data_IF_801806912172
#
_entry.id   IF_801806912172
#
_cell.length_a   1.000
_cell.length_b   1.000
_cell.length_c   1.000
_cell.angle_alpha   90.00
_cell.angle_beta   90.00
_cell.angle_gamma   90.00
#
_symmetry.space_group_name_H-M   'P 1'
#
loop_
_entity.id
_entity.type
_entity.pdbx_description
1 polymer ?
#
# COMPACT_ATOMS: atom_id res chain seq x y z
N UNK A 1 18.43 -6.60 13.76
CA UNK A 1 17.25 -5.35 13.00
C UNK A 1 16.52 -5.46 13.80
N UNK A 2 16.10 -4.35 14.10
CA UNK A 2 15.50 -3.71 15.65
C UNK A 2 14.16 -3.02 14.83
N UNK A 3 13.04 -3.39 16.11
CA UNK A 3 12.21 -3.09 16.35
C UNK A 3 12.22 -2.12 17.50
N UNK A 4 12.38 -0.57 17.29
CA UNK A 4 12.17 -0.04 18.20
C UNK A 4 11.46 0.92 18.42
N UNK A 5 10.40 1.15 19.48
CA UNK A 5 9.53 2.27 19.31
C UNK A 5 9.84 3.38 20.55
N UNK A 6 10.30 4.38 19.72
CA UNK A 6 10.42 6.16 20.22
C UNK A 6 9.71 6.34 21.26
N UNK A 7 10.11 7.78 21.74
CA UNK A 7 8.87 8.67 22.48
C UNK A 7 8.94 9.91 20.99
N UNK A 8 7.81 10.34 20.93
CA UNK A 8 7.88 11.55 19.98
C UNK A 8 8.95 12.84 20.36
N UNK A 9 9.59 13.35 19.76
CA UNK A 9 9.91 14.46 19.90
C UNK A 9 9.43 15.28 18.23
N UNK A 10 9.12 16.27 18.83
CA UNK A 10 7.96 16.81 17.67
C UNK A 10 9.13 17.66 16.46
N UNK A 11 10.56 17.40 16.41
CA UNK A 11 11.19 17.62 15.12
C UNK A 11 11.69 16.18 14.66
N UNK A 12 11.43 15.65 13.41
CA UNK A 12 12.11 14.93 12.72
C UNK A 12 13.55 15.70 12.11
N UNK A 13 14.04 15.92 12.58
CA UNK A 13 16.27 16.04 12.25
C UNK A 13 16.57 14.75 11.78
N UNK A 14 16.84 14.77 10.51
CA UNK A 14 17.78 13.46 9.98
C UNK A 14 19.02 13.60 11.02
N UNK A 15 19.62 14.77 11.37
CA UNK A 15 20.77 14.68 11.95
C UNK A 15 20.59 14.43 13.38
N UNK A 16 19.60 14.65 14.21
CA UNK A 16 19.36 13.91 15.85
C UNK A 16 19.90 12.21 15.43
N UNK A 17 19.11 11.84 14.22
CA UNK A 17 19.10 10.18 14.16
C UNK A 17 20.23 9.45 14.60
N UNK A 18 21.51 10.30 13.68
CA UNK A 18 22.43 9.71 13.57
C UNK A 18 23.61 9.69 15.22
N UNK A 19 23.11 10.96 15.86
CA UNK A 19 23.67 11.18 17.08
C UNK A 19 22.88 10.22 18.51
N UNK A 20 22.08 9.80 18.16
CA UNK A 20 21.37 8.92 19.29
C UNK A 20 21.78 7.47 19.03
N UNK A 21 22.30 6.80 17.71
CA UNK A 21 22.76 5.41 18.11
C UNK A 21 23.44 5.12 18.88
N UNK A 22 23.94 6.10 19.85
CA UNK A 22 25.33 5.22 20.59
C UNK A 22 24.67 5.35 21.87
N UNK A 23 23.21 5.24 22.32
CA UNK A 23 22.96 5.42 23.84
C UNK A 23 21.49 4.45 23.61
N UNK A 24 21.08 3.43 24.00
CA UNK A 24 20.09 2.73 24.82
C UNK A 24 19.81 1.35 24.84
N UNK A 25 19.71 0.76 25.77
CA UNK A 25 20.15 -0.53 25.88
C UNK A 25 19.35 -2.15 25.36
N UNK A 26 19.94 -2.53 25.02
CA UNK A 26 19.62 -4.51 24.74
C UNK A 26 18.52 -4.34 23.76
N UNK A 27 18.28 -3.92 22.36
CA UNK A 27 17.10 -4.50 21.80
C UNK A 27 17.00 -5.76 21.06
N UNK A 28 17.56 -6.89 21.49
CA UNK A 28 17.89 -7.93 20.78
C UNK A 28 16.71 -8.81 21.14
N UNK A 29 15.54 -8.69 21.97
CA UNK A 29 14.30 -9.33 22.23
C UNK A 29 13.03 -9.54 21.42
N UNK A 30 13.09 -8.17 20.85
CA UNK A 30 11.25 -8.30 20.13
C UNK A 30 11.36 -8.95 18.62
N UNK A 31 13.26 -9.03 18.07
CA UNK A 31 13.33 -9.93 16.79
C UNK A 31 12.94 -11.34 17.18
N UNK A 32 14.05 -11.69 18.15
CA UNK A 32 13.69 -13.56 18.53
C UNK A 32 12.08 -13.76 18.82
N UNK A 33 10.96 -12.92 19.60
CA UNK A 33 10.25 -13.03 20.24
C UNK A 33 9.21 -13.18 19.35
N UNK A 34 9.32 -12.35 17.92
CA UNK A 34 8.18 -11.93 16.47
C UNK A 34 8.33 -13.73 15.65
N UNK A 35 9.95 -13.06 15.44
CA UNK A 35 10.07 -14.65 14.26
C UNK A 35 9.57 -15.75 14.90
N UNK A 36 9.62 -16.29 15.95
CA UNK A 36 8.78 -17.60 16.18
C UNK A 36 7.90 -17.77 16.57
N UNK A 37 6.94 -17.12 16.29
CA UNK A 37 5.58 -17.10 16.30
C UNK A 37 4.91 -17.39 15.02
N UNK A 38 5.18 -19.16 14.48
CA UNK A 38 5.07 -19.23 13.02
C UNK A 38 3.40 -19.07 12.72
N UNK A 39 2.28 -19.35 13.85
CA UNK A 39 1.29 -19.27 13.84
C UNK A 39 0.37 -18.06 13.54
N UNK A 40 0.90 -16.88 13.57
CA UNK A 40 1.01 -15.64 14.31
C UNK A 40 -0.13 -15.27 12.74
N UNK A 41 -1.38 -14.57 12.81
CA UNK A 41 -2.36 -14.36 11.95
C UNK A 41 -2.54 -13.21 11.68
N UNK A 42 -2.15 -12.35 13.06
CA UNK A 42 -2.45 -10.71 13.07
C UNK A 42 -1.08 -9.83 13.46
N UNK A 43 -0.85 -9.22 13.09
CA UNK A 43 0.16 -7.87 13.41
C UNK A 43 -0.16 -6.67 13.16
N UNK A 44 -0.73 -5.96 14.15
CA UNK A 44 -1.07 -4.52 13.95
C UNK A 44 0.19 -4.20 14.81
N UNK A 45 1.35 -3.13 13.78
CA UNK A 45 2.12 -2.12 14.57
C UNK A 45 1.71 -0.96 14.49
N UNK A 46 1.03 -0.50 13.73
CA UNK A 46 0.59 0.95 13.62
C UNK A 46 0.05 1.44 14.75
N UNK A 47 0.63 3.11 14.33
CA UNK A 47 0.81 4.57 15.27
C UNK A 47 1.57 4.18 16.35
N UNK A 48 2.60 3.84 16.16
CA UNK A 48 3.97 3.55 17.35
C UNK A 48 5.14 4.72 16.38
N UNK A 49 6.30 4.51 17.17
CA UNK A 49 7.60 5.15 16.31
C UNK A 49 8.43 3.91 15.89
N UNK A 50 8.11 2.78 15.54
CA UNK A 50 8.71 1.68 15.33
C UNK A 50 9.73 2.43 13.72
N UNK A 51 10.95 2.01 13.93
CA UNK A 51 12.29 2.71 13.41
C UNK A 51 13.07 1.27 12.77
N UNK A 52 13.61 1.69 11.64
CA UNK A 52 14.51 0.23 10.62
C UNK A 52 13.74 0.32 9.57
N UNK A 53 14.44 -0.82 8.15
CA UNK A 53 13.92 -1.47 7.47
C UNK A 53 12.52 -2.38 7.83
N UNK A 54 11.45 -2.51 7.30
CA UNK A 54 10.40 -3.47 7.40
C UNK A 54 11.48 -5.16 7.23
N UNK A 55 11.14 -5.80 8.46
CA UNK A 55 12.07 -6.95 8.41
C UNK A 55 11.96 -7.88 7.63
N UNK A 56 12.99 -8.80 6.67
CA UNK A 56 12.61 -10.16 5.53
C UNK A 56 11.98 -10.99 6.44
N UNK A 57 12.01 -11.19 7.70
CA UNK A 57 11.93 -12.31 8.24
C UNK A 57 10.33 -12.40 7.91
N UNK A 58 9.82 -11.44 8.15
CA UNK A 58 7.97 -10.80 8.08
C UNK A 58 7.71 -12.22 7.00
N UNK A 59 8.79 -12.40 6.20
CA UNK A 59 8.15 -12.99 4.87
C UNK A 59 8.43 -14.86 5.35
N UNK A 60 8.34 -14.88 6.53
CA UNK A 60 8.68 -16.56 6.76
C UNK A 60 6.91 -16.84 7.62
N UNK A 61 6.30 -15.60 8.17
CA UNK A 61 5.32 -15.83 8.47
C UNK A 61 3.73 -16.49 7.71
N UNK A 62 4.27 -17.78 7.22
CA UNK A 62 3.26 -18.57 6.38
C UNK A 62 1.60 -18.25 6.65
N UNK A 63 0.81 -18.20 8.11
CA UNK A 63 -0.08 -17.72 8.59
C UNK A 63 -0.80 -16.64 8.72
N UNK A 64 0.43 -15.59 8.56
CA UNK A 64 -0.28 -14.06 8.77
C UNK A 64 -1.24 -13.57 7.47
N UNK A 65 -2.32 -13.24 8.13
CA UNK A 65 -3.49 -12.44 7.36
C UNK A 65 -3.63 -10.98 7.54
N UNK A 66 -3.17 -10.51 8.61
CA UNK A 66 -3.52 -8.96 8.19
C UNK A 66 -1.80 -8.45 9.11
N UNK A 67 -1.13 -7.74 8.50
CA UNK A 67 0.08 -6.86 8.57
C UNK A 67 -0.13 -5.54 8.48
N UNK A 68 -0.11 -4.69 9.35
CA UNK A 68 -0.48 -3.44 9.73
C UNK A 68 0.64 -2.50 10.36
N UNK A 69 1.12 -1.63 9.52
CA UNK A 69 2.69 -0.87 9.56
C UNK A 69 2.69 0.52 9.59
N UNK A 70 1.01 1.16 9.24
CA UNK A 70 0.97 2.19 9.46
C UNK A 70 1.15 3.68 10.41
N UNK A 71 1.82 4.59 9.94
CA UNK A 71 2.27 5.82 10.91
C UNK A 71 3.06 5.36 11.53
N UNK A 72 4.76 5.04 11.45
CA UNK A 72 5.39 4.84 11.56
C UNK A 72 6.62 5.07 11.00
N UNK A 73 8.01 4.90 11.67
CA UNK A 73 8.76 5.88 10.98
C UNK A 73 10.20 4.68 10.49
N UNK A 74 9.57 3.28 9.31
CA UNK A 74 9.82 2.46 8.61
C UNK A 74 10.47 3.05 7.45
N UNK A 75 11.66 2.68 6.99
CA UNK A 75 12.50 3.08 5.85
C UNK A 75 13.27 2.20 4.93
N UNK A 76 13.53 2.48 4.10
CA UNK A 76 13.65 2.22 3.10
C UNK A 76 13.18 1.23 1.72
N UNK A 77 13.09 -0.34 1.24
CA UNK A 77 12.26 -0.70 0.37
C UNK A 77 11.64 -1.66 1.02
N UNK A 78 10.25 -2.12 0.36
CA UNK A 78 9.28 -3.21 1.01
C UNK A 78 9.99 -4.82 0.68
N UNK A 79 10.74 -5.28 1.45
CA UNK A 79 11.39 -6.43 1.22
C UNK A 79 10.46 -7.41 0.26
N UNK A 80 10.98 -7.62 -0.73
CA UNK A 80 10.59 -9.06 -1.99
C UNK A 80 10.32 -10.18 -0.93
N UNK A 81 11.17 -10.96 0.41
CA UNK A 81 10.21 -11.96 0.83
C UNK A 81 8.46 -11.93 1.66
N UNK A 82 8.13 -10.02 1.36
CA UNK A 82 6.70 -9.67 2.13
C UNK A 82 5.90 -11.05 0.58
N UNK A 83 6.95 -11.39 -0.40
CA UNK A 83 5.38 -11.65 -1.17
C UNK A 83 5.37 -12.95 -1.02
N UNK A 84 6.14 -13.72 0.02
CA UNK A 84 6.29 -14.96 0.58
C UNK A 84 4.94 -15.78 1.46
N UNK A 85 4.42 -14.25 1.76
CA UNK A 85 3.67 -14.60 2.82
C UNK A 85 2.18 -14.96 2.32
N UNK A 86 1.69 -15.61 0.93
CA UNK A 86 0.86 -15.78 0.47
C UNK A 86 -0.67 -16.20 1.63
N UNK A 87 -0.78 -16.08 2.41
CA UNK A 87 -1.41 -16.13 3.12
C UNK A 87 -2.43 -14.45 3.69
N UNK A 88 -1.90 -13.50 3.23
CA UNK A 88 -2.13 -12.09 3.46
C UNK A 88 -3.07 -11.49 2.72
N UNK A 89 -4.33 -11.28 3.49
CA UNK A 89 -5.37 -10.08 3.21
C UNK A 89 -5.55 -9.40 2.92
N UNK A 90 -4.52 -8.44 3.97
CA UNK A 90 -4.41 -7.18 4.01
C UNK A 90 -3.43 -6.64 4.88
N UNK A 91 -2.46 -5.74 3.83
CA UNK A 91 -1.29 -4.95 4.23
C UNK A 91 -1.48 -3.44 3.79
N UNK A 92 -1.13 -3.02 5.22
CA UNK A 92 -1.12 -1.47 5.29
C UNK A 92 0.49 -0.87 5.82
N UNK A 93 0.62 -0.10 5.09
CA UNK A 93 2.27 0.72 4.95
C UNK A 93 2.20 2.00 5.09
N UNK A 94 1.06 2.42 5.03
CA UNK A 94 0.55 4.08 5.08
C UNK A 94 1.77 5.04 5.55
N UNK A 95 1.79 6.21 5.60
CA UNK A 95 2.56 6.97 6.52
C UNK A 95 4.11 6.93 7.53
N UNK A 96 4.82 6.36 6.84
CA UNK A 96 6.15 5.62 6.53
C UNK A 96 6.89 6.51 6.05
N UNK A 97 8.38 6.31 5.89
CA UNK A 97 9.72 6.99 5.32
C UNK A 97 10.26 5.70 4.17
N UNK A 98 8.99 4.53 3.82
CA UNK A 98 9.20 3.63 2.45
C UNK A 98 9.64 4.39 1.54
N UNK A 99 10.74 3.81 0.78
CA UNK A 99 11.45 4.12 -0.45
C UNK A 99 11.45 3.37 -2.03
N UNK A 100 11.39 3.73 -2.77
CA UNK A 100 12.22 2.53 -3.65
C UNK A 100 10.94 2.20 -4.32
N UNK A 101 10.95 1.18 -5.29
CA UNK A 101 9.83 0.43 -5.80
C UNK A 101 9.12 -0.48 -5.35
N UNK A 102 7.76 -0.54 -5.38
CA UNK A 102 6.85 -1.51 -4.99
C UNK A 102 7.19 -3.04 -6.06
N UNK A 103 7.86 -4.28 -4.98
CA UNK A 103 8.25 -5.15 -5.59
C UNK A 103 7.50 -5.94 -6.18
N UNK A 104 7.74 -6.76 -7.51
CA UNK A 104 7.17 -7.36 -8.25
C UNK A 104 6.49 -8.54 -7.04
N UNK A 105 6.81 -9.38 -6.27
CA UNK A 105 6.76 -10.51 -5.42
C UNK A 105 5.19 -10.04 -4.96
N UNK A 106 4.78 -8.88 -4.99
CA UNK A 106 3.25 -8.66 -3.97
C UNK A 106 2.60 -9.30 -4.96
N UNK A 107 2.56 -9.16 -6.15
CA UNK A 107 1.55 -9.70 -7.25
C UNK A 107 1.43 -11.45 -7.19
N UNK A 108 2.52 -12.13 -5.73
CA UNK A 108 2.24 -13.29 -5.46
C UNK A 108 0.93 -13.41 -4.10
N UNK A 109 0.40 -12.24 -4.12
CA UNK A 109 -0.38 -12.26 -2.85
C UNK A 109 -1.73 -12.58 -3.02
N UNK A 110 -2.36 -13.48 -4.14
CA UNK A 110 -3.26 -13.95 -4.61
C UNK A 110 -4.72 -14.15 -3.37
N UNK A 111 -4.35 -14.05 -2.00
CA UNK A 111 -5.28 -13.55 -1.19
C UNK A 111 -5.57 -12.32 -0.62
N UNK A 112 -4.88 -11.74 -1.11
CA UNK A 112 -4.45 -9.95 -0.84
C UNK A 112 -6.22 -9.31 -1.12
N UNK A 113 -6.56 -8.59 -0.40
CA UNK A 113 -8.36 -8.19 -0.53
C UNK A 113 -7.81 -6.23 -0.18
N UNK A 114 -6.78 -6.06 0.80
CA UNK A 114 -6.46 -4.60 0.70
C UNK A 114 -4.97 -4.28 0.68
N UNK A 115 -4.71 -3.37 -0.02
CA UNK A 115 -3.20 -2.86 -0.13
C UNK A 115 -3.40 -1.07 -0.32
N UNK A 116 -3.00 -1.12 1.27
CA UNK A 116 -2.88 0.55 0.72
C UNK A 116 -1.15 1.13 1.64
N UNK A 117 -1.02 2.47 0.76
CA UNK A 117 0.64 2.28 0.48
C UNK A 117 0.52 4.32 -0.01
N UNK A 118 0.61 4.44 1.22
CA UNK A 118 1.29 6.27 1.16
C UNK A 118 2.19 6.47 1.36
N UNK A 119 2.92 7.88 1.07
CA UNK A 119 4.48 8.24 1.25
C UNK A 119 5.28 8.51 -0.23
N UNK A 120 6.29 7.90 0.18
CA UNK A 120 7.33 7.98 -0.93
C UNK A 120 7.81 6.76 -1.60
N UNK A 121 6.95 5.77 -1.41
CA UNK A 121 7.29 4.64 -2.91
C UNK A 121 6.91 4.75 -3.96
N UNK A 122 7.70 4.91 -5.36
CA UNK A 122 7.55 5.05 -6.73
C UNK A 122 7.62 3.92 -7.60
N UNK A 123 7.64 4.56 -8.75
CA UNK A 123 8.02 3.84 -9.68
C UNK A 123 6.83 3.20 -10.41
N UNK A 124 7.02 1.89 -11.47
CA UNK A 124 6.09 2.03 -12.40
C UNK A 124 5.11 0.49 -12.03
N UNK A 125 4.19 0.75 -11.54
CA UNK A 125 2.83 -0.52 -11.25
C UNK A 125 2.30 -1.05 -12.81
N UNK A 126 2.76 -2.53 -13.61
CA UNK A 126 2.40 -2.93 -14.16
C UNK A 126 1.71 -4.52 -13.67
N UNK A 127 1.26 -5.16 -14.62
CA UNK A 127 0.55 -6.48 -14.29
C UNK A 127 1.11 -7.47 -13.40
N UNK A 128 2.83 -7.74 -13.87
CA UNK A 128 3.29 -8.03 -12.51
C UNK A 128 3.25 -7.72 -11.09
N UNK A 129 2.40 -6.48 -10.48
CA UNK A 129 2.29 -6.15 -9.78
C UNK A 129 0.88 -6.99 -8.75
N UNK A 130 -0.28 -6.73 -9.90
CA UNK A 130 -1.48 -6.92 -9.29
C UNK A 130 -1.86 -7.74 -10.00
N UNK A 131 -1.79 -8.52 -11.39
CA UNK A 131 -2.76 -9.44 -12.04
C UNK A 131 -3.04 -10.82 -11.88
N UNK A 132 -2.08 -11.46 -10.42
CA UNK A 132 -2.68 -12.79 -9.74
C UNK A 132 -3.51 -12.71 -8.42
N UNK A 133 -3.54 -11.31 -7.98
CA UNK A 133 -4.49 -10.63 -7.04
C UNK A 133 -5.61 -11.12 -7.34
N UNK A 134 -6.38 -12.39 -7.27
CA UNK A 134 -7.89 -12.57 -7.59
C UNK A 134 -9.36 -11.81 -6.62
N UNK A 135 -8.47 -11.64 -5.28
CA UNK A 135 -9.37 -11.34 -4.46
C UNK A 135 -9.53 -10.05 -4.17
N UNK A 136 -8.45 -8.77 -4.58
CA UNK A 136 -8.30 -7.55 -4.20
C UNK A 136 -9.57 -7.04 -4.66
N UNK A 137 -9.52 -6.12 -3.44
CA UNK A 137 -11.23 -5.31 -3.35
C UNK A 137 -11.03 -3.67 -2.76
N UNK A 138 -9.92 -3.50 -2.04
CA UNK A 138 -9.25 -2.13 -2.20
C UNK A 138 -7.69 -1.22 -2.56
N UNK A 139 -7.75 -0.14 -2.95
CA UNK A 139 -6.27 -0.32 -3.34
C UNK A 139 -6.59 1.00 -3.01
N UNK A 140 -5.35 1.63 -1.75
CA UNK A 140 -5.02 3.00 -1.71
C UNK A 140 -3.63 3.11 -2.05
N UNK A 141 -3.72 4.32 -3.29
CA UNK A 141 -1.92 4.54 -3.63
C UNK A 141 -1.87 6.35 -3.17
N UNK A 142 -1.30 6.37 -2.69
CA UNK A 142 -1.01 8.04 -2.26
C UNK A 142 0.56 8.08 -3.01
N UNK A 143 1.43 8.26 -3.61
CA UNK A 143 2.17 8.42 -4.30
C UNK A 143 2.66 8.59 -5.75
N UNK A 144 3.60 9.22 -6.12
CA UNK A 144 4.49 8.72 -7.13
C UNK A 144 4.03 7.83 -8.48
N UNK A 145 3.44 6.81 -8.15
CA UNK A 145 3.39 5.72 -9.05
C UNK A 145 3.13 5.77 -10.49
N UNK A 146 3.60 5.20 -11.43
CA UNK A 146 2.98 5.61 -12.66
C UNK A 146 2.26 4.14 -13.19
N UNK A 147 1.62 4.55 -14.44
CA UNK A 147 1.04 3.26 -14.43
C UNK A 147 1.57 2.30 -16.21
N UNK A 148 2.12 1.52 -16.32
CA UNK A 148 2.41 0.65 -17.66
C UNK A 148 1.57 -0.81 -17.51
N UNK A 149 0.72 -0.67 -17.96
CA UNK A 149 -0.61 -1.96 -18.05
C UNK A 149 -0.80 -1.88 -19.26
N UNK A 150 -1.32 -2.77 -19.88
CA UNK A 150 -2.18 -2.89 -21.22
C UNK A 150 -3.35 -2.76 -21.50
N UNK A 151 -3.29 -1.48 -22.92
CA UNK A 151 -5.08 -0.75 -22.66
C UNK A 151 -5.63 -1.15 -22.41
N UNK A 152 -6.16 -2.68 -23.02
CA UNK A 152 -6.81 -3.61 -22.92
C UNK A 152 -7.05 -4.51 -21.75
N UNK A 153 -5.93 -4.25 -21.08
CA UNK A 153 -6.21 -5.03 -19.67
C UNK A 153 -7.47 -5.40 -18.82
N UNK A 154 -8.03 -6.51 -18.57
CA UNK A 154 -9.28 -6.61 -17.69
C UNK A 154 -8.61 -7.42 -16.66
N UNK A 155 -8.84 -6.57 -15.42
CA UNK A 155 -8.56 -7.12 -14.08
C UNK A 155 -9.33 -8.32 -13.71
N UNK A 156 -8.86 -9.34 -12.89
CA UNK A 156 -9.82 -10.46 -13.00
C UNK A 156 -10.18 -10.91 -11.16
N UNK A 157 -10.65 -9.03 -10.79
CA UNK A 157 -11.07 -9.10 -9.69
C UNK A 157 -11.88 -7.60 -9.83
N UNK A 158 -12.90 -7.29 -8.72
CA UNK A 158 -13.91 -6.01 -8.77
C UNK A 158 -13.18 -5.11 -7.54
N UNK A 159 -12.99 -4.16 -7.53
CA UNK A 159 -12.99 -3.19 -6.31
C UNK A 159 -13.75 -2.87 -6.07
N UNK A 160 -13.91 -2.44 -4.10
CA UNK A 160 -15.32 -1.64 -3.61
C UNK A 160 -14.49 -0.24 -3.75
N UNK A 161 -13.06 0.00 -3.53
CA UNK A 161 -12.62 1.51 -3.27
C UNK A 161 -11.24 1.61 -3.87
N UNK A 162 -11.29 2.16 -4.45
CA UNK A 162 -9.73 2.99 -5.53
C UNK A 162 -9.59 4.44 -5.07
N UNK A 163 -8.07 4.21 -4.52
CA UNK A 163 -7.60 5.42 -4.38
C UNK A 163 -6.20 5.28 -5.67
N UNK A 164 -6.05 6.70 -6.09
CA UNK A 164 -4.99 6.44 -6.91
C UNK A 164 -4.20 7.95 -6.78
N UNK A 165 -4.50 8.92 -5.70
CA UNK A 165 -4.42 10.20 -5.49
C UNK A 165 -2.63 9.89 -5.59
N UNK A 166 -2.53 11.98 -6.13
CA UNK A 166 -0.91 11.86 -6.47
C UNK A 166 -0.26 10.77 -7.07
N UNK A 167 -0.85 9.80 -8.05
CA UNK A 167 -0.54 9.17 -8.74
C UNK A 167 -0.15 9.79 -10.44
N UNK A 168 0.61 8.70 -10.92
CA UNK A 168 1.03 9.60 -12.85
C UNK A 168 0.20 8.40 -13.39
N UNK A 169 -1.24 8.75 -13.36
CA UNK A 169 -2.00 8.24 -14.08
C UNK A 169 -2.47 8.64 -15.76
N UNK A 170 -2.11 9.67 -15.42
CA UNK A 170 -2.59 10.38 -16.86
C UNK A 170 -2.31 10.06 -17.97
N UNK A 171 -2.05 10.63 -18.99
CA UNK A 171 -3.46 12.05 -19.25
C UNK A 171 -5.44 11.71 -19.21
N UNK A 172 -5.10 10.54 -19.31
CA UNK A 172 -6.56 9.40 -19.51
C UNK A 172 -6.87 8.48 -18.76
N UNK A 173 -8.03 8.45 -18.22
CA UNK A 173 -8.49 7.42 -17.56
C UNK A 173 -8.10 6.28 -18.24
N UNK A 174 -7.69 5.31 -17.70
CA UNK A 174 -7.48 3.97 -18.17
C UNK A 174 -8.46 3.05 -18.08
N UNK A 175 -8.62 2.37 -19.53
CA UNK A 175 -10.05 1.87 -19.80
C UNK A 175 -10.71 0.58 -18.81
N UNK A 176 -9.49 0.21 -17.97
CA UNK A 176 -9.62 -1.05 -16.75
C UNK A 176 -10.32 -0.49 -15.98
N UNK A 177 -10.58 1.03 -15.23
CA UNK A 177 -11.54 1.77 -14.42
C UNK A 177 -12.76 1.22 -14.84
N UNK A 178 -13.29 0.89 -16.27
CA UNK A 178 -14.59 1.15 -16.27
C UNK A 178 -15.15 -0.09 -16.56
N UNK A 179 -14.08 -1.46 -16.09
CA UNK A 179 -14.79 -2.44 -16.06
C UNK A 179 -14.92 -2.88 -14.76
N UNK A 180 -15.28 -2.20 -13.86
CA UNK A 180 -15.29 -2.28 -11.74
C UNK A 180 -16.33 -1.48 -11.19
N UNK A 181 -17.30 -3.33 -11.80
CA UNK A 181 -19.04 -2.49 -11.30
C UNK A 181 -19.43 -2.29 -10.17
N UNK A 182 -18.53 -2.96 -9.14
CA UNK A 182 -18.88 -2.84 -8.04
C UNK A 182 -17.87 -1.40 -6.99
N UNK A 183 -17.56 -0.68 -7.64
CA UNK A 183 -16.74 0.36 -7.39
C UNK A 183 -17.94 1.55 -6.49
N UNK A 184 -17.36 1.43 -5.17
CA UNK A 184 -18.01 2.54 -4.11
C UNK A 184 -17.66 3.61 -3.87
N UNK A 185 -16.31 3.63 -4.05
CA UNK A 185 -14.90 4.89 -4.01
C UNK A 185 -14.26 4.76 -5.16
N UNK A 186 -14.15 6.38 -5.92
CA UNK A 186 -13.16 6.46 -6.70
C UNK A 186 -12.70 7.64 -6.56
N UNK A 187 -11.37 7.88 -5.91
CA UNK A 187 -9.98 9.27 -6.08
C UNK A 187 -9.13 9.10 -6.60
N UNK A 188 -9.17 9.89 -8.03
CA UNK A 188 -8.29 9.83 -8.62
C UNK A 188 -7.92 11.72 -8.50
N UNK A 189 -7.62 11.99 -7.77
CA UNK A 189 -7.35 13.46 -7.56
C UNK A 189 -5.45 13.39 -7.39
N UNK A 190 -5.43 14.58 -7.70
CA UNK A 190 -3.79 15.09 -8.56
C UNK A 190 -3.10 14.10 -9.01
N UNK A 191 -3.82 13.20 -10.20
CA UNK A 191 -3.15 12.12 -11.42
C UNK A 191 -2.92 12.16 -11.90
N UNK A 192 -2.58 13.75 -12.37
CA UNK A 192 -2.21 14.10 -13.82
C UNK A 192 -3.25 13.77 -14.92
N UNK A 193 -4.62 13.60 -14.70
CA UNK A 193 -5.42 13.54 -15.53
C UNK A 193 -5.92 14.92 -16.49
N UNK A 194 -5.48 15.18 -17.73
CA UNK A 194 -5.93 16.34 -18.65
C UNK A 194 -6.52 16.12 -19.61
N UNK A 195 -7.20 15.04 -19.68
CA UNK A 195 -7.95 14.51 -20.74
C UNK A 195 -9.79 13.46 -20.10
N UNK A 196 -10.84 14.23 -19.91
CA UNK A 196 -11.83 13.48 -19.08
C UNK A 196 -13.07 13.55 -20.78
N UNK A 197 -12.91 11.97 -20.82
CA UNK A 197 -13.89 11.29 -22.17
C UNK A 197 -15.36 12.33 -20.83
N UNK A 198 -15.97 13.60 -21.11
CA UNK A 198 -16.85 13.78 -20.33
C UNK A 198 -18.47 12.53 -20.62
N UNK A 199 -18.64 12.41 -21.57
CA UNK A 199 -19.34 10.80 -21.58
C UNK A 199 -18.86 9.79 -20.85
N UNK A 200 -17.68 9.31 -20.81
CA UNK A 200 -17.16 7.92 -20.47
C UNK A 200 -17.22 8.09 -18.60
N UNK A 201 -16.75 9.46 -18.50
CA UNK A 201 -17.04 10.09 -16.90
C UNK A 201 -17.95 10.28 -16.63
N UNK A 202 -19.53 10.42 -17.23
CA UNK A 202 -20.32 10.93 -16.66
C UNK A 202 -20.95 9.17 -16.68
N UNK A 203 -20.30 8.39 -17.72
CA UNK A 203 -21.04 6.75 -17.38
C UNK A 203 -20.47 6.29 -15.62
N UNK A 204 -19.43 7.01 -15.68
CA UNK A 204 -18.53 6.01 -14.23
C UNK A 204 -19.61 7.16 -13.01
N UNK A 205 -19.61 8.35 -13.12
CA UNK A 205 -20.70 9.25 -12.00
C UNK A 205 -21.86 8.56 -11.94
N UNK A 206 -22.76 8.17 -12.99
CA UNK A 206 -24.09 7.49 -12.72
C UNK A 206 -24.21 5.90 -12.53
N UNK A 207 -23.08 5.24 -12.99
CA UNK A 207 -23.48 3.93 -12.43
C UNK A 207 -23.04 4.22 -10.50
N UNK A 208 -21.90 4.97 -10.14
CA UNK A 208 -21.72 5.13 -8.99
C UNK A 208 -22.06 5.66 -7.86
N UNK A 209 -22.43 7.06 -8.44
CA UNK A 209 -23.02 8.29 -7.57
C UNK A 209 -24.67 8.12 -7.26
N UNK A 210 -25.60 7.64 -8.07
CA UNK A 210 -26.94 7.38 -7.44
C UNK A 210 -27.67 6.30 -6.13
N UNK A 211 -26.05 6.18 -5.70
CA UNK A 211 -26.39 5.43 -3.98
C UNK A 211 -25.85 5.89 -3.34
N UNK A 212 -25.12 6.86 -2.72
CA UNK A 212 -24.49 7.69 -1.68
C UNK A 212 -25.13 9.11 -1.37
N UNK A 213 -24.91 9.11 0.12
CA UNK A 213 -25.39 10.62 0.64
C UNK A 213 -24.15 11.55 0.53
N UNK A 214 -23.39 11.87 0.05
CA UNK A 214 -22.12 12.88 0.51
C UNK A 214 -21.79 12.95 -1.54
N UNK A 215 -22.51 14.09 -1.86
CA UNK A 215 -22.33 14.31 -3.38
C UNK A 215 -21.09 15.33 -3.15
N UNK A 216 -20.11 15.04 -4.23
CA UNK A 216 -19.47 16.21 -4.99
C UNK A 216 -18.98 16.14 -6.42
N UNK A 217 -19.67 16.18 -7.42
CA UNK A 217 -19.37 16.14 -8.67
C UNK A 217 -19.56 18.03 -8.99
N UNK A 218 -18.27 18.95 -8.98
CA UNK A 218 -18.48 20.12 -9.18
C UNK A 218 -16.89 20.72 -9.44
#
# INVERSE_FOLDING_TARGET
MWLQSRKRSPVCDKDELRQKEKEEEHPGNLKLNLQNLKYLKYLGLDNNEFTGPIPDWLGEHQYLQHLGLTENIFFASIPSSLGNVTSLNQLTVSSNLLSGNLPNTIGQLFNLRRLYIEGSLSGVLSEKHISKLFNLESILLNSDFAFNLDPNWIPPFQFHEISLRNTILGPTIPKWLNTQRTLDTLDISYSEISSINADKFLELCIQYWNNSLVPRCN
#
